data_IF_492858007896
#
_entry.id   IF_492858007896
#
_cell.length_a   1.000
_cell.length_b   1.000
_cell.length_c   1.000
_cell.angle_alpha   90.00
_cell.angle_beta   90.00
_cell.angle_gamma   90.00
#
_symmetry.space_group_name_H-M   'P 1'
#
loop_
_entity.id
_entity.type
_entity.pdbx_description
1 polymer ?
#
# COMPACT_ATOMS: atom_id res chain seq x y z
N UNK A 1 22.60 6.71 0.12
CA UNK A 1 21.96 7.77 -0.14
C UNK A 1 22.83 9.10 -0.27
N UNK A 2 22.98 10.33 -0.09
CA UNK A 2 23.49 10.96 -0.25
C UNK A 2 23.68 11.82 1.50
N UNK A 3 24.66 12.47 1.89
CA UNK A 3 24.75 12.80 3.13
C UNK A 3 23.64 13.99 3.29
N UNK A 4 23.64 14.76 2.44
CA UNK A 4 22.52 16.18 2.71
C UNK A 4 20.94 15.10 2.31
N UNK A 5 20.58 14.32 2.32
CA UNK A 5 19.29 13.55 2.55
C UNK A 5 19.35 12.81 3.67
N UNK A 6 20.16 12.33 4.22
CA UNK A 6 20.25 11.28 4.97
C UNK A 6 20.10 11.90 6.44
N UNK A 7 20.90 13.11 6.53
CA UNK A 7 20.85 13.98 7.51
C UNK A 7 19.86 15.36 7.39
N UNK A 8 19.17 15.63 6.47
CA UNK A 8 18.09 16.31 6.30
C UNK A 8 17.51 16.57 7.57
N UNK A 9 17.49 17.89 8.36
CA UNK A 9 16.46 17.98 9.25
C UNK A 9 16.80 17.15 10.73
N UNK A 10 17.94 16.27 10.68
CA UNK A 10 18.72 15.17 12.08
C UNK A 10 17.76 13.97 11.56
N UNK A 11 16.85 13.94 10.66
CA UNK A 11 16.03 12.67 10.83
C UNK A 11 16.30 11.77 9.39
N UNK A 12 16.60 12.48 8.72
CA UNK A 12 17.02 12.31 7.00
C UNK A 12 15.49 12.04 6.48
N UNK A 13 15.52 12.25 4.91
CA UNK A 13 13.92 11.80 4.22
C UNK A 13 14.35 10.40 4.09
N UNK A 14 12.61 9.83 4.55
CA UNK A 14 12.70 8.06 4.61
C UNK A 14 11.41 8.30 3.61
N UNK A 15 11.84 7.13 3.12
CA UNK A 15 10.71 6.55 2.36
C UNK A 15 9.80 5.13 2.85
N UNK A 16 8.73 4.86 3.28
CA UNK A 16 8.10 3.99 3.71
C UNK A 16 8.64 2.75 2.66
N UNK A 17 7.77 1.42 2.63
CA UNK A 17 7.65 0.46 1.45
C UNK A 17 6.69 0.69 0.68
N UNK A 18 5.27 1.47 1.05
CA UNK A 18 4.41 1.84 -0.01
C UNK A 18 4.69 3.09 -1.01
N UNK A 19 5.88 4.10 -0.60
CA UNK A 19 6.29 5.33 -1.00
C UNK A 19 6.58 4.57 -2.01
N UNK A 20 8.12 3.76 -1.63
CA UNK A 20 8.93 3.35 -2.68
C UNK A 20 7.92 2.27 -3.63
N UNK A 21 7.26 1.45 -2.94
CA UNK A 21 6.31 0.44 -4.50
C UNK A 21 5.59 1.37 -5.52
N UNK A 22 5.09 2.61 -4.51
CA UNK A 22 4.22 3.87 -5.32
C UNK A 22 4.94 4.40 -6.52
N UNK A 23 6.86 4.62 -6.10
CA UNK A 23 7.69 5.08 -7.30
C UNK A 23 7.62 4.55 -8.54
N UNK A 24 7.07 3.24 -8.88
CA UNK A 24 6.93 2.15 -9.85
C UNK A 24 5.68 2.60 -10.56
N UNK A 25 4.71 3.31 -10.19
CA UNK A 25 3.59 3.93 -10.80
C UNK A 25 3.68 4.90 -11.71
N UNK A 26 3.20 4.66 -13.22
CA UNK A 26 2.94 4.93 -14.61
C UNK A 26 1.54 5.28 -14.96
N UNK A 27 1.09 6.62 -14.14
CA UNK A 27 -0.60 7.54 -14.83
C UNK A 27 -0.85 7.31 -16.01
N UNK A 28 0.09 7.46 -16.96
CA UNK A 28 0.02 8.00 -17.79
C UNK A 28 -0.42 6.72 -18.75
N UNK A 29 0.41 5.37 -18.67
CA UNK A 29 -0.22 4.45 -19.17
C UNK A 29 -1.29 3.76 -18.64
N UNK A 30 -2.37 4.05 -17.62
CA UNK A 30 -3.25 3.47 -17.40
C UNK A 30 -4.33 3.50 -17.95
N UNK A 31 -5.16 2.27 -19.02
CA UNK A 31 -6.16 2.28 -19.79
C UNK A 31 -7.60 2.42 -18.83
N UNK A 32 -8.39 2.62 -19.08
CA UNK A 32 -10.15 2.43 -18.24
C UNK A 32 -10.35 1.10 -17.84
N UNK A 33 -9.76 0.21 -18.98
CA UNK A 33 -10.05 -1.29 -18.85
C UNK A 33 -9.37 -1.59 -17.44
N UNK A 34 -7.87 -1.15 -17.69
CA UNK A 34 -6.90 -1.69 -16.25
C UNK A 34 -7.16 -1.14 -14.82
N UNK A 35 -7.37 -0.04 -15.41
CA UNK A 35 -8.17 1.08 -14.09
C UNK A 35 -9.20 0.36 -13.22
N UNK A 36 -10.52 0.07 -13.80
CA UNK A 36 -11.18 -0.47 -13.80
C UNK A 36 -11.18 -1.39 -12.99
N UNK A 37 -10.24 -2.24 -13.37
CA UNK A 37 -10.27 -3.75 -13.05
C UNK A 37 -9.06 -3.89 -11.83
N UNK A 38 -8.18 -2.61 -11.64
CA UNK A 38 -7.32 -2.25 -10.61
C UNK A 38 -8.61 -2.02 -9.63
N UNK A 39 -8.72 -0.57 -9.53
CA UNK A 39 -9.93 -0.17 -8.76
C UNK A 39 -10.96 -1.19 -7.91
N UNK A 40 -11.79 -1.95 -8.60
CA UNK A 40 -12.32 -3.18 -8.39
C UNK A 40 -11.87 -3.66 -7.50
N UNK A 41 -10.52 -4.20 -7.77
CA UNK A 41 -9.53 -5.23 -6.92
C UNK A 41 -9.38 -4.82 -5.35
N UNK A 42 -8.83 -3.53 -5.71
CA UNK A 42 -8.69 -2.62 -3.90
C UNK A 42 -9.90 -2.12 -3.23
N UNK A 43 -10.91 -2.18 -3.76
CA UNK A 43 -12.24 -2.12 -3.51
C UNK A 43 -12.58 -3.25 -2.71
N UNK A 44 -12.45 -4.66 -3.16
CA UNK A 44 -12.82 -5.36 -2.83
C UNK A 44 -11.73 -5.87 -1.15
N UNK A 45 -10.73 -5.63 -1.39
CA UNK A 45 -9.80 -5.84 -0.42
C UNK A 45 -10.15 -5.05 0.61
N UNK A 46 -10.57 -3.32 0.37
CA UNK A 46 -10.39 -2.48 1.32
C UNK A 46 -11.73 -2.88 2.55
N UNK A 47 -13.21 -3.97 1.52
CA UNK A 47 -14.60 -3.69 1.74
C UNK A 47 -14.28 -5.15 2.96
N UNK A 48 -13.68 -6.10 2.14
CA UNK A 48 -13.09 -7.54 2.93
C UNK A 48 -12.24 -7.17 3.83
N UNK A 49 -11.33 -6.54 4.26
CA UNK A 49 -11.05 -6.15 5.52
C UNK A 49 -11.49 -5.18 6.49
N UNK A 50 -12.87 -4.52 6.16
CA UNK A 50 -13.49 -3.73 6.75
C UNK A 50 -14.57 -5.04 7.48
N UNK A 51 -14.93 -5.95 6.65
CA UNK A 51 -15.37 -7.31 6.96
C UNK A 51 -14.81 -7.97 8.42
N UNK A 52 -13.43 -8.41 8.09
CA UNK A 52 -12.82 -8.86 8.97
C UNK A 52 -12.19 -8.18 10.20
N UNK A 53 -12.42 -6.60 10.13
CA UNK A 53 -12.86 -5.84 11.31
C UNK A 53 -13.98 -6.07 12.06
N UNK A 54 -15.11 -5.90 11.80
CA UNK A 54 -16.14 -6.27 12.08
C UNK A 54 -16.48 -7.47 12.71
N UNK A 55 -16.40 -8.50 11.80
CA UNK A 55 -15.89 -9.53 12.70
C UNK A 55 -14.71 -10.50 13.55
N UNK A 56 -14.46 -9.25 14.20
CA UNK A 56 -13.35 -9.29 14.88
C UNK A 56 -12.08 -10.64 14.66
N UNK A 57 -11.76 -10.71 13.19
CA UNK A 57 -10.71 -11.27 12.41
C UNK A 57 -9.32 -10.72 12.54
N UNK A 58 -9.62 -9.02 12.51
CA UNK A 58 -8.24 -8.06 12.85
C UNK A 58 -8.86 -6.97 13.73
N UNK A 59 -8.09 -6.58 14.30
CA UNK A 59 -7.82 -5.28 15.54
C UNK A 59 -7.32 -4.15 14.75
N UNK A 60 -8.01 -3.17 15.38
CA UNK A 60 -7.43 -1.66 15.25
C UNK A 60 -6.06 -1.37 16.23
N UNK A 61 -4.87 -0.59 15.38
CA UNK A 61 -3.42 -0.52 15.58
C UNK A 61 -3.65 1.28 15.60
N UNK A 62 -3.24 1.67 16.98
CA UNK A 62 -3.24 3.23 17.31
C UNK A 62 -1.65 3.62 17.01
N UNK A 63 -1.30 4.67 15.97
CA UNK A 63 0.05 5.20 15.81
C UNK A 63 0.33 6.00 17.14
N UNK A 64 0.23 5.91 18.11
CA UNK A 64 0.57 7.02 18.88
C UNK A 64 2.34 7.36 18.86
N UNK A 65 2.71 8.85 18.78
CA UNK A 65 3.66 9.04 17.75
C UNK A 65 5.14 8.86 19.01
N UNK A 66 5.13 7.68 19.80
CA UNK A 66 6.31 7.78 19.90
C UNK A 66 7.17 6.56 20.35
N UNK A 67 8.61 6.92 20.32
CA UNK A 67 9.25 5.14 20.25
C UNK A 67 8.92 4.12 21.72
N UNK A 68 8.49 3.70 21.53
CA UNK A 68 8.70 2.54 22.66
C UNK A 68 7.71 1.35 22.39
N UNK A 69 8.33 -0.15 21.88
CA UNK A 69 7.38 -1.38 22.56
C UNK A 69 6.27 -1.57 22.15
N UNK A 70 6.01 -2.54 21.28
CA UNK A 70 4.69 -2.46 21.45
C UNK A 70 4.32 -3.59 22.66
N UNK A 71 2.83 -3.47 23.05
CA UNK A 71 2.21 -3.59 23.71
C UNK A 71 0.86 -4.15 23.31
N UNK A 72 0.80 -4.84 22.68
CA UNK A 72 -1.32 -5.24 22.64
C UNK A 72 -1.60 -5.49 23.65
N UNK A 73 -1.63 -4.29 24.67
CA UNK A 73 -2.80 -3.98 25.52
C UNK A 73 -4.10 -3.84 25.18
N UNK A 74 -4.87 -4.71 26.42
CA UNK A 74 -5.97 -4.79 26.16
C UNK A 74 -6.95 -3.85 26.79
N UNK A 75 -7.15 -2.20 26.51
CA UNK A 75 -7.93 -1.09 27.58
C UNK A 75 -8.96 -0.83 26.79
N UNK A 76 -9.97 -0.88 27.14
CA UNK A 76 -11.63 -0.58 26.75
C UNK A 76 -11.25 0.76 26.19
N UNK A 77 -11.73 0.94 25.37
CA UNK A 77 -12.24 2.27 24.81
C UNK A 77 -12.88 3.55 25.31
N UNK A 78 -12.19 4.23 25.56
CA UNK A 78 -12.45 5.99 25.72
C UNK A 78 -12.87 6.45 24.22
N UNK A 79 -13.79 6.95 24.00
CA UNK A 79 -13.86 7.46 22.61
C UNK A 79 -13.72 9.01 22.79
N UNK A 80 -12.28 9.15 22.61
CA UNK A 80 -11.93 10.57 22.30
C UNK A 80 -12.24 11.29 20.66
N UNK A 81 -12.58 11.94 20.93
CA UNK A 81 -13.02 13.15 19.88
C UNK A 81 -12.05 13.80 18.89
N UNK A 82 -11.06 13.55 19.50
CA UNK A 82 -9.57 13.91 18.56
C UNK A 82 -8.79 12.97 17.95
N UNK A 83 -9.72 11.96 17.57
CA UNK A 83 -8.77 10.99 16.82
C UNK A 83 -8.91 10.81 15.28
N UNK A 84 -7.96 10.85 15.05
CA UNK A 84 -8.01 11.42 13.37
C UNK A 84 -7.50 9.71 12.40
N UNK A 85 -8.19 9.82 11.45
CA UNK A 85 -8.22 8.55 10.53
C UNK A 85 -6.38 8.69 10.40
N UNK A 86 -5.54 9.01 10.69
CA UNK A 86 -4.51 8.79 10.22
C UNK A 86 -3.41 8.43 11.38
N UNK A 87 -4.17 8.55 12.66
CA UNK A 87 -3.69 7.60 13.92
C UNK A 87 -4.05 6.27 14.06
N UNK A 88 -4.70 5.76 13.39
CA UNK A 88 -5.39 4.30 13.35
C UNK A 88 -5.17 3.68 11.85
N UNK A 89 -4.55 2.32 12.09
CA UNK A 89 -5.08 0.78 11.34
C UNK A 89 -5.56 -0.40 11.78
N UNK A 90 -5.71 -1.28 10.82
CA UNK A 90 -5.50 -2.57 11.40
C UNK A 90 -4.54 -3.53 11.48
N UNK A 91 -4.46 -4.35 11.80
CA UNK A 91 -3.73 -5.82 11.81
C UNK A 91 -3.20 -6.52 10.13
N UNK A 92 -2.82 -6.14 9.82
CA UNK A 92 -2.33 -6.52 8.35
C UNK A 92 -2.77 -7.67 7.96
N UNK A 93 -3.49 -8.30 6.57
CA UNK A 93 -3.72 -9.72 6.69
C UNK A 93 -2.96 -9.96 5.63
N UNK A 94 -2.44 -10.59 4.90
CA UNK A 94 -1.42 -11.02 3.88
C UNK A 94 -2.43 -12.33 3.03
N UNK A 95 -3.34 -11.67 1.83
CA UNK A 95 -3.62 -12.63 1.15
C UNK A 95 -3.06 -13.40 0.00
N UNK A 96 -2.02 -12.23 -0.41
CA UNK A 96 -1.69 -12.29 -1.66
C UNK A 96 -2.22 -12.53 -3.29
N UNK A 97 -1.80 -13.17 -4.33
CA UNK A 97 -2.56 -13.54 -5.15
C UNK A 97 -3.66 -13.93 -5.06
N UNK A 98 -4.85 -14.20 -5.73
CA UNK A 98 -6.01 -15.28 -6.11
C UNK A 98 -6.26 -15.61 -7.23
N UNK A 99 -6.65 -16.71 -7.66
CA UNK A 99 -7.29 -17.51 -8.93
C UNK A 99 -7.83 -16.18 -9.48
N UNK A 100 -7.69 -16.07 -10.64
CA UNK A 100 -8.44 -14.96 -11.86
C UNK A 100 -9.79 -15.16 -11.57
N UNK A 101 -10.80 -16.01 -11.19
CA UNK A 101 -11.93 -16.29 -11.14
C UNK A 101 -12.75 -15.53 -9.95
N UNK A 102 -11.92 -15.53 -8.88
CA UNK A 102 -12.27 -14.83 -7.27
C UNK A 102 -12.40 -13.03 -7.62
N UNK A 103 -11.51 -12.61 -8.62
CA UNK A 103 -11.86 -11.24 -9.05
C UNK A 103 -13.09 -10.63 -9.93
N UNK A 104 -13.81 -11.69 -10.09
CA UNK A 104 -15.02 -11.45 -11.17
C UNK A 104 -16.33 -10.55 -10.17
N UNK A 105 -16.22 -11.01 -9.04
CA UNK A 105 -17.11 -10.08 -8.12
C UNK A 105 -16.91 -10.38 -7.01
N UNK A 106 -17.44 -9.11 -5.65
CA UNK A 106 -17.02 -9.28 -4.82
C UNK A 106 -17.27 -10.48 -3.56
N UNK A 107 -18.44 -11.04 -4.01
CA UNK A 107 -18.29 -12.73 -3.15
C UNK A 107 -17.85 -13.32 -3.97
N UNK A 108 -17.38 -13.70 -5.08
CA UNK A 108 -16.18 -14.61 -5.52
C UNK A 108 -14.79 -14.78 -4.74
N UNK A 109 -14.41 -12.85 -4.44
CA UNK A 109 -13.18 -12.33 -4.07
C UNK A 109 -13.52 -13.19 -2.85
N UNK A 110 -14.26 -12.92 -1.98
CA UNK A 110 -14.27 -12.94 -0.30
C UNK A 110 -14.30 -14.61 -0.26
N UNK A 111 -15.24 -15.05 -0.79
CA UNK A 111 -15.06 -16.81 -0.98
C UNK A 111 -13.75 -17.42 -1.13
N UNK A 112 -13.28 -16.90 -2.01
CA UNK A 112 -11.43 -16.97 -2.49
C UNK A 112 -10.59 -17.03 -1.60
N UNK A 113 -10.69 -15.48 -0.87
CA UNK A 113 -9.84 -15.22 0.14
C UNK A 113 -10.10 -15.86 1.53
N UNK A 114 -11.18 -15.95 1.78
CA UNK A 114 -11.65 -17.25 2.93
C UNK A 114 -11.21 -18.63 2.71
N UNK A 115 -11.69 -19.25 1.67
CA UNK A 115 -10.72 -20.72 1.39
C UNK A 115 -9.22 -20.72 1.47
N UNK A 116 -8.70 -19.51 0.99
CA UNK A 116 -7.02 -19.13 0.85
C UNK A 116 -6.54 -19.53 2.49
N UNK A 117 -7.16 -18.41 3.41
CA UNK A 117 -6.67 -18.08 4.34
C UNK A 117 -6.67 -19.30 5.42
N UNK A 118 -8.24 -20.00 5.27
CA UNK A 118 -8.62 -21.13 5.91
C UNK A 118 -7.61 -22.54 5.91
N UNK A 119 -7.13 -22.59 4.16
CA UNK A 119 -6.25 -23.58 4.12
C UNK A 119 -4.95 -23.35 4.55
N UNK A 120 -4.23 -22.20 4.68
CA UNK A 120 -2.85 -21.73 4.88
C UNK A 120 -2.35 -22.95 5.77
N UNK A 121 -1.64 -23.89 5.67
CA UNK A 121 -0.82 -24.57 6.73
C UNK A 121 0.42 -23.67 7.19
N UNK A 122 0.52 -23.18 6.57
CA UNK A 122 2.25 -21.39 7.44
C UNK A 122 1.05 -21.12 8.81
N UNK A 123 0.57 -20.73 8.26
CA UNK A 123 -0.23 -20.07 9.66
C UNK A 123 -1.57 -20.88 10.36
N UNK A 124 -1.57 -21.65 11.28
CA UNK A 124 -2.72 -22.42 11.60
C UNK A 124 -3.53 -21.62 12.56
N UNK A 125 -2.63 -20.69 13.53
CA UNK A 125 -3.49 -20.07 14.04
C UNK A 125 -4.06 -18.98 13.41
N UNK A 126 -3.87 -18.27 12.53
CA UNK A 126 -4.70 -17.22 11.54
C UNK A 126 -5.55 -18.01 10.86
N UNK A 127 -6.03 -19.68 10.63
CA UNK A 127 -6.85 -20.17 10.11
C UNK A 127 -8.10 -20.87 10.82
N UNK A 128 -7.75 -21.62 12.20
CA UNK A 128 -8.33 -21.36 13.22
C UNK A 128 -9.28 -20.39 12.99
N UNK A 129 -9.04 -18.73 13.67
CA UNK A 129 -9.89 -18.17 13.88
C UNK A 129 -9.96 -17.13 12.91
N UNK A 130 -9.99 -17.06 11.51
CA UNK A 130 -10.63 -17.43 9.98
C UNK A 130 -11.78 -18.09 9.89
N UNK A 131 -11.56 -19.24 10.51
CA UNK A 131 -12.78 -20.11 10.23
C UNK A 131 -14.00 -20.33 11.30
N UNK A 132 -13.50 -19.54 12.65
CA UNK A 132 -14.24 -19.47 13.37
C UNK A 132 -15.48 -17.91 13.02
N UNK A 133 -14.62 -17.15 12.59
CA UNK A 133 -14.77 -15.85 12.32
C UNK A 133 -15.59 -15.46 10.75
N UNK A 134 -14.99 -16.47 10.13
CA UNK A 134 -15.96 -16.38 8.80
C UNK A 134 -17.02 -17.39 8.12
N UNK A 135 -16.28 -18.87 8.77
CA UNK A 135 -16.84 -20.22 8.07
C UNK A 135 -18.45 -19.79 8.03
N UNK A 136 -19.03 -19.10 8.74
CA UNK A 136 -20.40 -18.92 8.62
C UNK A 136 -21.01 -17.80 8.22
N UNK A 137 -19.94 -17.23 7.26
CA UNK A 137 -20.53 -15.76 6.37
C UNK A 137 -21.39 -16.36 5.61
N UNK A 138 -22.72 -15.69 5.38
CA UNK A 138 -23.94 -15.53 4.43
C UNK A 138 -23.57 -15.14 3.12
N UNK A 139 -23.72 -15.36 2.05
CA UNK A 139 -23.61 -14.54 0.77
C UNK A 139 -24.91 -12.88 0.78
N UNK A 140 -25.99 -13.11 1.29
CA UNK A 140 -26.66 -11.85 1.97
C UNK A 140 -25.85 -11.14 2.40
N UNK A 141 -24.86 -11.29 3.67
CA UNK A 141 -24.06 -10.60 4.34
C UNK A 141 -23.43 -10.31 3.44
N UNK A 142 -22.31 -10.43 2.47
CA UNK A 142 -21.54 -9.74 1.77
C UNK A 142 -22.03 -9.50 1.07
N UNK A 143 -22.96 -9.40 0.57
CA UNK A 143 -24.20 -8.70 -0.70
C UNK A 143 -24.55 -6.95 0.39
N UNK A 144 -24.57 -7.21 1.31
CA UNK A 144 -25.03 -6.06 2.48
C UNK A 144 -23.47 -5.68 2.85
N UNK A 145 -22.61 -5.73 2.79
CA UNK A 145 -21.43 -5.18 2.84
C UNK A 145 -20.67 -4.64 1.32
N UNK A 146 -21.05 -5.23 0.47
CA UNK A 146 -20.61 -4.34 -1.19
C UNK A 146 -21.76 -3.32 -1.36
N UNK A 147 -23.22 -3.60 -1.21
CA UNK A 147 -23.87 -2.35 -1.45
C UNK A 147 -23.47 -1.29 -0.35
N UNK A 148 -23.36 -1.63 1.11
CA UNK A 148 -22.88 -0.16 1.87
C UNK A 148 -22.11 0.16 1.58
N UNK A 149 -21.25 -0.01 0.84
CA UNK A 149 -19.55 0.51 0.65
C UNK A 149 -20.09 0.90 -1.33
N UNK A 150 -20.09 0.42 -1.43
CA UNK A 150 -20.17 0.87 -3.00
C UNK A 150 -20.55 2.09 -3.89
N UNK A 151 -21.28 3.36 -3.04
CA UNK A 151 -21.87 4.64 -3.22
C UNK A 151 -19.40 5.04 -3.21
N UNK A 152 -19.05 4.73 -2.12
CA UNK A 152 -17.65 5.14 -1.67
C UNK A 152 -16.53 5.03 -2.40
N UNK A 153 -16.72 3.76 -3.54
CA UNK A 153 -15.87 3.72 -4.61
C UNK A 153 -15.43 4.34 -5.04
N UNK A 154 -15.75 5.52 -5.40
CA UNK A 154 -15.45 6.70 -6.62
C UNK A 154 -14.18 7.60 -5.05
N UNK A 155 -15.04 7.33 -4.10
CA UNK A 155 -13.38 7.71 -3.41
C UNK A 155 -12.41 7.75 -3.29
N UNK A 156 -12.15 6.11 -3.26
CA UNK A 156 -11.07 4.79 -3.32
C UNK A 156 -10.59 4.94 -4.34
N UNK A 157 -10.89 5.17 -5.59
CA UNK A 157 -10.62 5.58 -6.75
C UNK A 157 -9.75 6.84 -6.57
N UNK A 158 -10.39 7.86 -6.14
CA UNK A 158 -10.01 8.63 -6.15
C UNK A 158 -8.36 8.91 -5.48
N UNK A 159 -8.67 8.39 -4.27
CA UNK A 159 -7.60 8.14 -3.62
C UNK A 159 -6.13 7.49 -4.15
N UNK A 160 -6.89 6.26 -4.87
CA UNK A 160 -5.42 5.40 -5.42
C UNK A 160 -5.06 6.05 -6.56
N UNK A 161 -5.59 7.13 -7.35
CA UNK A 161 -5.27 7.89 -8.75
C UNK A 161 -4.11 9.06 -7.81
N UNK A 162 -4.83 9.44 -6.93
CA UNK A 162 -3.69 10.64 -6.24
C UNK A 162 -2.23 9.98 -6.07
N UNK A 163 -2.65 8.91 -5.19
CA UNK A 163 -1.54 8.04 -4.76
C UNK A 163 -0.62 7.66 -6.06
N UNK A 164 -0.91 7.57 -7.23
CA UNK A 164 -0.34 7.51 -8.57
C UNK A 164 -0.10 8.45 -8.83
N UNK A 165 -0.50 9.75 -8.42
CA UNK A 165 0.19 11.04 -9.48
C UNK A 165 1.12 10.82 -8.04
N UNK A 166 1.63 11.30 -7.22
CA UNK A 166 2.39 11.01 -6.30
C UNK A 166 3.65 10.57 -6.77
N UNK A 167 3.94 9.30 -7.03
CA UNK A 167 4.87 8.37 -7.68
C UNK A 167 5.77 9.33 -8.27
N UNK A 168 5.52 10.08 -9.17
CA UNK A 168 6.51 11.14 -10.06
C UNK A 168 7.22 12.37 -8.73
N UNK A 169 6.70 12.31 -7.87
CA UNK A 169 7.39 13.38 -6.48
C UNK A 169 8.37 12.31 -5.74
N UNK A 170 8.01 11.12 -6.04
CA UNK A 170 8.84 10.14 -4.96
C UNK A 170 10.19 9.83 -5.93
N UNK A 171 10.33 9.44 -7.17
CA UNK A 171 10.79 9.24 -8.71
C UNK A 171 12.09 10.23 -8.22
N UNK A 172 11.16 11.77 -8.64
CA UNK A 172 11.88 12.50 -8.73
C UNK A 172 13.21 12.93 -7.01
N UNK A 173 12.27 12.39 -6.11
CA UNK A 173 13.27 12.42 -4.85
C UNK A 173 14.64 11.53 -4.86
N UNK A 174 14.39 10.65 -5.19
CA UNK A 174 14.96 8.68 -5.14
C UNK A 174 16.40 9.66 -6.21
N UNK A 175 15.92 9.63 -7.65
CA UNK A 175 16.92 10.30 -8.22
C UNK A 175 17.77 11.49 -8.18
N UNK A 176 16.75 12.71 -7.40
CA UNK A 176 18.04 13.74 -6.72
C UNK A 176 18.92 13.55 -5.51
N UNK A 177 18.53 12.49 -5.05
CA UNK A 177 19.59 11.80 -4.00
C UNK A 177 20.39 11.01 -4.64
N UNK A 178 20.46 10.28 -5.33
CA UNK A 178 21.36 9.54 -6.22
C UNK A 178 22.58 10.47 -6.58
N UNK A 179 21.91 11.71 -7.80
CA UNK A 179 23.05 12.57 -8.24
C UNK A 179 23.33 13.49 -7.11
N UNK A 180 22.39 13.55 -6.39
CA UNK A 180 23.43 14.62 -5.23
C UNK A 180 24.44 13.69 -4.37
N UNK A 181 24.27 12.45 -4.19
CA UNK A 181 25.39 11.24 -3.87
C UNK A 181 26.88 11.32 -4.18
N UNK A 182 26.65 11.15 -5.79
CA UNK A 182 27.86 11.62 -6.97
C UNK A 182 28.01 12.81 -6.96
N UNK A 183 27.65 13.62 -6.57
CA UNK A 183 28.44 15.39 -6.24
C UNK A 183 29.08 15.26 -5.17
N UNK A 184 29.13 14.98 -4.27
CA UNK A 184 29.39 14.80 -3.19
C UNK A 184 30.52 13.80 -2.97
N UNK A 185 30.60 13.00 -4.28
CA UNK A 185 31.61 12.14 -4.03
C UNK A 185 33.01 12.90 -5.21
N UNK A 186 33.08 14.44 -5.11
CA UNK A 186 33.97 14.99 -6.44
C UNK A 186 35.71 14.71 -6.51
N UNK A 187 35.80 13.94 -5.24
CA UNK A 187 37.23 13.29 -5.51
C UNK A 187 37.48 12.24 -6.43
N UNK A 188 36.25 11.35 -6.70
CA UNK A 188 36.54 10.05 -7.48
C UNK A 188 34.99 10.21 -9.09
N UNK A 189 34.47 11.24 -8.97
CA UNK A 189 33.35 11.77 -10.11
C UNK A 189 33.85 12.98 -10.59
N UNK A 190 34.00 12.94 -11.74
CA UNK A 190 34.78 13.89 -13.06
C UNK A 190 33.09 14.83 -13.34
N UNK A 191 32.29 14.20 -13.38
CA UNK A 191 30.96 14.89 -14.26
C UNK A 191 29.73 14.06 -13.49
N UNK A 192 28.63 14.63 -12.88
CA UNK A 192 27.55 13.96 -12.83
C UNK A 192 26.16 14.46 -13.40
N UNK A 193 25.21 13.91 -14.07
CA UNK A 193 23.77 14.59 -14.46
C UNK A 193 22.82 13.20 -14.47
N UNK A 194 21.90 13.93 -14.98
CA UNK A 194 20.09 12.98 -15.02
C UNK A 194 20.21 13.21 -16.55
N UNK A 195 20.23 12.00 -17.57
CA UNK A 195 19.06 11.99 -18.41
C UNK A 195 17.83 11.07 -18.42
N UNK A 196 17.30 11.33 -19.66
CA UNK A 196 15.96 10.54 -19.63
C UNK A 196 17.02 9.39 -21.35
N UNK A 197 16.74 8.07 -20.98
CA UNK A 197 17.35 7.50 -21.63
C UNK A 197 16.19 6.68 -22.96
N UNK A 198 14.99 6.52 -22.84
CA UNK A 198 13.97 6.61 -23.10
C UNK A 198 12.66 7.92 -23.49
N UNK A 199 12.28 8.03 -24.65
CA UNK A 199 10.57 8.22 -24.44
C UNK A 199 9.71 7.87 -23.54
N UNK A 200 9.42 8.36 -22.68
CA UNK A 200 7.97 8.40 -21.54
C UNK A 200 6.85 7.15 -21.71
N UNK A 201 6.61 7.06 -23.18
CA UNK A 201 6.08 6.29 -23.70
C UNK A 201 6.49 4.95 -23.82
N UNK A 202 7.69 4.92 -24.21
CA UNK A 202 8.27 3.56 -24.33
C UNK A 202 8.47 2.93 -23.22
N UNK A 203 9.26 4.14 -22.08
CA UNK A 203 9.15 3.59 -20.76
C UNK A 203 9.41 4.44 -19.88
N UNK A 204 8.30 4.99 -19.02
CA UNK A 204 7.98 5.77 -17.74
C UNK A 204 9.16 5.81 -16.77
N UNK A 205 9.68 4.65 -16.53
CA UNK A 205 10.91 4.73 -16.07
C UNK A 205 12.61 4.48 -16.77
N UNK A 206 12.22 6.10 -17.35
CA UNK A 206 13.73 6.23 -18.46
C UNK A 206 14.33 7.17 -17.82
N UNK A 207 14.92 7.75 -16.66
CA UNK A 207 15.86 8.05 -15.79
C UNK A 207 16.78 7.51 -15.87
N UNK A 208 18.20 7.76 -16.26
CA UNK A 208 19.73 7.08 -15.68
C UNK A 208 20.47 8.35 -14.91
N UNK A 209 20.88 8.56 -13.85
CA UNK A 209 21.78 8.91 -12.94
C UNK A 209 23.31 8.92 -13.48
N UNK A 210 23.67 9.39 -14.03
CA UNK A 210 25.09 9.09 -14.80
C UNK A 210 26.53 9.96 -13.78
N UNK A 211 27.41 8.91 -13.49
CA UNK A 211 28.38 9.69 -12.76
C UNK A 211 29.56 8.87 -13.82
N UNK A 212 30.60 10.20 -13.92
CA UNK A 212 32.05 9.58 -14.85
C UNK A 212 32.98 9.66 -13.69
N UNK A 213 33.69 8.51 -13.66
CA UNK A 213 35.00 8.52 -13.11
C UNK A 213 35.82 9.70 -13.48
N UNK A 214 36.88 9.83 -12.56
CA UNK A 214 38.25 10.55 -12.85
C UNK A 214 39.41 9.45 -13.11
#
# INVERSE_FOLDING_TARGET
>A
MSQKFSAYQGDGVRLNITARMMACQAPQNWTEKESAGFFSRHFYRAVLQKMFLDRGVVKKVRHTGSQGESQADTAASTQDDSESPFDISTNPVIIGSLRKSCYGSFKSYVRGAVEKLTTNNEYKQYADVMQEKMGDISDEEIERYEALYMPRKKELCAVWSLMAFSAMAVESLIVSDRWTFLKEHDDLVRHAWVETVFDYEQSPRNLVVVGVKR
#
